data_IF_687099329274
#
_entry.id   IF_687099329274
#
_cell.length_a   1.000
_cell.length_b   1.000
_cell.length_c   1.000
_cell.angle_alpha   90.00
_cell.angle_beta   90.00
_cell.angle_gamma   90.00
#
_symmetry.space_group_name_H-M   'P 1'
#
loop_
_entity.id
_entity.type
_entity.pdbx_description
1 polymer ?
#
# COMPACT_ATOMS: atom_id res chain seq x y z
N UNK A 1 -52.51 40.93 43.01
CA UNK A 1 -51.11 40.97 43.73
C UNK A 1 -51.12 39.98 44.69
N UNK A 2 -49.84 39.09 44.93
CA UNK A 2 -48.43 38.92 44.24
C UNK A 2 -47.79 37.99 44.76
N UNK A 3 -47.07 37.29 43.74
CA UNK A 3 -45.56 36.22 44.36
C UNK A 3 -46.06 34.98 44.88
N UNK A 4 -45.98 33.90 43.77
CA UNK A 4 -44.41 33.36 44.52
C UNK A 4 -42.83 33.26 44.08
N UNK A 5 -41.92 33.48 45.18
CA UNK A 5 -40.55 34.24 44.37
C UNK A 5 -39.33 32.71 43.54
N UNK A 6 -38.94 33.21 42.41
CA UNK A 6 -37.72 33.29 41.70
C UNK A 6 -37.37 31.54 41.67
N UNK A 7 -36.07 31.68 41.01
CA UNK A 7 -35.25 30.32 40.36
C UNK A 7 -34.08 30.33 40.69
N UNK A 8 -33.32 29.08 40.30
CA UNK A 8 -31.85 29.09 40.48
C UNK A 8 -31.42 28.29 41.66
N UNK A 9 -30.57 27.13 41.64
CA UNK A 9 -29.65 26.93 40.36
C UNK A 9 -29.10 25.07 40.04
N UNK A 10 -28.66 25.04 39.02
CA UNK A 10 -27.89 23.81 39.04
C UNK A 10 -26.59 23.95 38.31
N UNK A 11 -25.25 23.83 39.18
CA UNK A 11 -23.98 23.38 38.70
C UNK A 11 -23.68 22.51 37.87
N UNK A 12 -23.48 22.97 36.48
CA UNK A 12 -22.91 21.85 35.54
C UNK A 12 -22.07 20.81 35.87
N UNK A 13 -21.92 20.19 35.41
CA UNK A 13 -21.10 19.00 35.21
C UNK A 13 -19.93 18.94 34.35
N UNK A 14 -18.53 19.25 34.43
CA UNK A 14 -17.98 19.74 33.21
C UNK A 14 -17.33 18.07 33.20
N UNK A 15 -16.81 18.47 32.12
CA UNK A 15 -16.13 16.63 31.76
C UNK A 15 -14.71 16.48 32.41
N UNK A 16 -14.70 15.19 33.47
CA UNK A 16 -13.61 14.99 33.80
C UNK A 16 -12.08 14.55 32.70
N UNK A 17 -10.67 15.32 33.42
CA UNK A 17 -10.47 15.35 32.29
C UNK A 17 -9.37 13.69 32.67
N UNK A 18 -8.79 13.21 32.15
CA UNK A 18 -8.04 12.13 32.36
C UNK A 18 -7.50 11.81 33.82
N UNK A 19 -7.92 11.23 34.64
CA UNK A 19 -7.50 10.60 35.96
C UNK A 19 -6.51 9.67 35.34
N UNK A 20 -5.17 9.45 35.10
CA UNK A 20 -4.26 8.26 34.78
C UNK A 20 -4.16 7.28 35.58
N UNK A 21 -4.64 6.37 35.25
CA UNK A 21 -4.63 4.97 36.28
C UNK A 21 -3.16 5.10 36.83
N UNK A 22 -3.66 5.12 38.04
CA UNK A 22 -1.85 5.07 39.03
C UNK A 22 -1.22 3.83 38.58
N UNK A 23 -1.71 2.73 38.29
CA UNK A 23 -1.27 2.03 38.14
C UNK A 23 -0.95 1.15 36.62
N UNK A 24 -1.17 2.12 35.46
CA UNK A 24 -0.75 2.40 34.10
C UNK A 24 0.60 3.09 34.25
N UNK A 25 0.56 3.91 35.05
CA UNK A 25 1.51 5.08 35.44
C UNK A 25 3.15 4.27 36.24
N UNK A 26 2.62 3.49 36.87
CA UNK A 26 3.27 2.25 37.62
C UNK A 26 4.00 1.52 36.76
N UNK A 27 3.33 0.72 35.88
CA UNK A 27 3.45 -0.30 34.73
C UNK A 27 4.51 0.69 33.72
N UNK A 28 4.25 1.66 33.16
CA UNK A 28 5.10 3.01 32.18
C UNK A 28 6.01 3.21 32.70
N UNK A 29 6.12 3.73 34.32
CA UNK A 29 7.27 3.86 35.30
C UNK A 29 8.69 2.69 34.71
N UNK A 30 8.07 1.28 35.67
CA UNK A 30 8.92 0.57 35.46
C UNK A 30 9.29 -0.37 34.16
N UNK A 31 8.74 -0.18 33.26
CA UNK A 31 8.81 0.10 31.51
C UNK A 31 9.68 0.84 31.54
N UNK A 32 9.95 2.09 31.61
CA UNK A 32 10.96 3.45 31.37
C UNK A 32 12.09 2.40 32.16
N UNK A 33 12.41 2.16 33.59
CA UNK A 33 12.98 1.51 33.61
C UNK A 33 14.19 0.97 33.28
N UNK A 34 13.14 -0.28 33.17
CA UNK A 34 13.83 -1.24 31.88
C UNK A 34 14.71 -1.00 30.74
N UNK A 35 13.70 0.08 29.91
CA UNK A 35 14.38 0.47 28.90
C UNK A 35 15.47 1.12 29.35
N UNK A 36 15.71 1.68 30.24
CA UNK A 36 16.73 2.71 30.48
C UNK A 36 18.08 1.87 31.09
N UNK A 37 18.09 1.14 31.46
CA UNK A 37 18.99 -0.41 32.01
C UNK A 37 19.33 -1.03 30.62
N UNK A 38 18.55 -1.52 29.88
CA UNK A 38 18.69 -1.66 28.30
C UNK A 38 19.53 -0.94 27.84
N UNK A 39 19.30 0.29 27.48
CA UNK A 39 20.16 1.33 27.09
C UNK A 39 21.44 1.74 27.66
N UNK A 40 21.73 1.50 28.80
CA UNK A 40 22.72 1.22 29.28
C UNK A 40 23.64 0.59 29.30
N UNK A 41 23.49 -0.98 29.27
CA UNK A 41 24.04 -1.97 28.64
C UNK A 41 24.72 -2.15 27.18
N UNK A 42 23.99 -1.86 26.25
CA UNK A 42 24.37 -1.25 25.23
C UNK A 42 25.07 -0.39 24.85
N UNK A 43 24.90 0.70 25.58
CA UNK A 43 26.65 2.05 25.74
C UNK A 43 27.06 1.44 26.13
N UNK A 44 27.92 0.38 26.81
CA UNK A 44 28.66 -0.72 27.45
C UNK A 44 29.21 -1.69 25.97
N UNK A 45 28.16 -1.67 25.52
CA UNK A 45 28.65 -3.46 25.05
C UNK A 45 29.29 -3.15 23.70
N UNK A 46 28.24 -2.12 23.07
CA UNK A 46 29.29 -1.46 21.43
C UNK A 46 30.79 -1.25 21.77
N UNK A 47 31.02 -0.02 22.59
CA UNK A 47 32.67 0.40 22.11
C UNK A 47 33.17 -1.38 22.51
N UNK A 48 32.89 -2.26 23.47
CA UNK A 48 33.59 -3.40 23.90
C UNK A 48 34.03 -4.42 22.45
N UNK A 49 32.79 -4.51 21.18
CA UNK A 49 32.62 -4.80 19.99
C UNK A 49 33.58 -4.27 19.53
N UNK A 50 33.90 -3.30 19.45
CA UNK A 50 34.61 -1.96 18.41
C UNK A 50 35.83 -2.30 19.20
N UNK A 51 36.63 -2.35 19.92
CA UNK A 51 37.56 -2.55 21.16
C UNK A 51 38.85 -2.84 19.94
N UNK A 52 38.44 -4.39 19.72
CA UNK A 52 39.59 -5.12 18.75
C UNK A 52 40.07 -4.31 17.80
N UNK A 53 39.24 -3.37 16.95
CA UNK A 53 39.45 -2.58 15.47
C UNK A 53 40.33 -0.89 16.08
N UNK A 54 40.28 -0.61 17.23
CA UNK A 54 40.70 0.56 17.73
C UNK A 54 42.78 0.15 17.78
N UNK A 55 42.72 -1.34 18.19
CA UNK A 55 44.21 -1.52 18.47
C UNK A 55 45.03 -2.03 17.20
N UNK A 56 45.91 -1.33 17.51
CA UNK A 56 47.20 -1.60 15.94
C UNK A 56 48.10 -3.71 15.86
N UNK A 57 47.16 -4.22 15.60
CA UNK A 57 47.28 -5.80 15.86
C UNK A 57 48.67 -6.32 15.04
N UNK A 58 49.51 -7.12 15.28
CA UNK A 58 50.44 -7.84 14.60
C UNK A 58 49.99 -9.04 12.99
N UNK A 59 48.93 -8.81 13.08
CA UNK A 59 48.35 -10.08 11.92
C UNK A 59 47.01 -9.60 11.41
N UNK A 60 46.21 -9.74 10.20
CA UNK A 60 44.73 -9.27 10.09
C UNK A 60 44.09 -10.80 10.43
N UNK A 61 44.49 -11.99 10.66
CA UNK A 61 43.76 -13.54 11.60
C UNK A 61 44.00 -12.93 13.11
N UNK A 62 44.68 -12.30 13.73
CA UNK A 62 44.26 -12.05 15.13
C UNK A 62 43.22 -11.02 15.20
N UNK A 63 43.34 -9.86 14.60
CA UNK A 63 42.01 -9.06 13.84
C UNK A 63 40.69 -9.77 13.72
N UNK A 64 40.58 -10.25 12.91
CA UNK A 64 39.55 -10.91 12.89
C UNK A 64 38.78 -11.95 14.05
N UNK A 65 39.78 -12.94 14.63
CA UNK A 65 39.56 -13.39 15.74
C UNK A 65 39.51 -12.86 16.90
N UNK A 66 40.02 -12.17 17.19
CA UNK A 66 39.53 -10.77 18.43
C UNK A 66 38.50 -10.39 18.15
N UNK A 67 38.08 -9.38 17.08
CA UNK A 67 36.62 -9.07 16.83
C UNK A 67 35.78 -9.96 16.70
N UNK A 68 35.45 -11.30 16.03
CA UNK A 68 34.91 -12.35 16.11
C UNK A 68 34.16 -12.83 17.65
N UNK A 69 35.33 -12.70 18.53
CA UNK A 69 35.05 -13.56 20.18
C UNK A 69 34.25 -12.15 20.77
N UNK A 70 35.12 -11.12 20.37
CA UNK A 70 34.44 -9.80 21.39
C UNK A 70 32.32 -9.39 21.11
N UNK A 71 32.34 -9.78 19.45
CA UNK A 71 30.92 -9.43 19.01
C UNK A 71 30.07 -10.95 18.93
N UNK A 72 30.81 -11.96 19.00
CA UNK A 72 30.04 -13.19 19.70
C UNK A 72 29.54 -13.17 21.48
N UNK A 73 30.57 -12.56 22.27
CA UNK A 73 30.45 -12.34 23.72
C UNK A 73 29.24 -11.33 23.69
N UNK A 74 29.53 -10.07 22.77
CA UNK A 74 28.32 -9.02 23.02
C UNK A 74 26.98 -9.66 22.69
N UNK A 75 26.81 -10.43 21.82
CA UNK A 75 25.68 -11.25 21.37
C UNK A 75 25.43 -12.20 22.59
N UNK A 76 25.70 -12.56 23.38
CA UNK A 76 25.53 -13.53 24.69
C UNK A 76 24.93 -12.61 25.84
N UNK A 77 25.85 -11.26 25.93
CA UNK A 77 25.53 -10.33 26.65
C UNK A 77 24.27 -9.25 26.69
N UNK A 78 23.51 -9.27 25.33
CA UNK A 78 22.11 -8.66 24.94
C UNK A 78 21.32 -9.45 24.46
N UNK A 79 20.43 -10.71 25.27
CA UNK A 79 19.58 -11.85 24.90
C UNK A 79 18.26 -10.74 24.76
N UNK A 80 18.01 -9.44 25.14
CA UNK A 80 16.83 -8.59 24.65
C UNK A 80 16.59 -8.20 23.56
N UNK A 81 17.73 -8.45 22.80
CA UNK A 81 17.93 -7.71 21.24
C UNK A 81 17.76 -8.72 19.85
N UNK A 82 17.00 -10.04 20.75
CA UNK A 82 16.21 -11.02 19.71
C UNK A 82 14.75 -10.44 19.26
N UNK A 83 14.58 -10.02 17.94
CA UNK A 83 13.29 -9.69 17.24
C UNK A 83 12.26 -10.21 17.89
N UNK A 84 11.96 -11.67 18.36
CA UNK A 84 10.91 -12.50 19.24
C UNK A 84 10.82 -11.78 20.51
N UNK A 85 11.84 -10.77 21.50
CA UNK A 85 11.10 -11.04 22.43
C UNK A 85 10.54 -9.46 22.37
N UNK A 86 11.67 -8.35 21.58
CA UNK A 86 10.36 -6.61 21.05
C UNK A 86 9.07 -7.47 20.68
N UNK A 87 8.78 -8.24 19.94
CA UNK A 87 7.62 -8.34 19.69
C UNK A 87 6.89 -8.87 20.39
N UNK A 88 7.25 -8.66 21.97
CA UNK A 88 6.09 -9.40 23.02
C UNK A 88 5.89 -7.77 23.92
N UNK A 89 7.15 -7.34 23.82
CA UNK A 89 7.38 -5.67 24.43
C UNK A 89 6.51 -4.72 23.84
N UNK A 90 6.42 -4.89 22.43
CA UNK A 90 5.43 -3.70 21.84
C UNK A 90 4.43 -4.84 20.91
N UNK A 91 3.16 -4.25 21.07
CA UNK A 91 2.36 -4.58 19.80
C UNK A 91 1.57 -3.67 18.87
N UNK A 92 2.67 -2.72 18.39
CA UNK A 92 1.66 -2.08 17.55
C UNK A 92 0.92 -2.94 16.40
N UNK A 93 0.35 -2.52 15.78
CA UNK A 93 -0.60 -2.81 14.89
C UNK A 93 0.14 -2.50 13.75
N UNK A 94 1.20 -3.23 13.34
CA UNK A 94 2.28 -2.97 12.34
C UNK A 94 1.83 -2.60 10.67
N UNK A 95 0.65 -1.46 11.04
CA UNK A 95 0.98 -0.54 9.63
C UNK A 95 1.70 -0.79 8.30
N UNK A 96 2.42 -0.85 8.53
CA UNK A 96 3.86 -0.67 7.32
C UNK A 96 4.50 -1.89 7.74
N UNK A 97 4.92 -2.99 6.83
CA UNK A 97 6.38 -4.06 6.79
C UNK A 97 6.68 -3.91 5.32
N UNK A 98 8.15 -3.91 5.88
CA UNK A 98 9.19 -4.13 4.73
C UNK A 98 8.78 -4.99 3.69
N UNK A 99 8.95 -5.33 2.55
CA UNK A 99 8.54 -6.10 1.66
C UNK A 99 9.79 -7.31 1.45
N UNK A 100 9.88 -8.45 1.55
CA UNK A 100 11.44 -9.36 1.57
C UNK A 100 10.57 -10.54 0.29
N UNK A 101 11.87 -10.36 -0.82
CA UNK A 101 11.96 -11.32 -2.06
C UNK A 101 11.80 -13.09 -1.70
N UNK A 102 10.45 -13.48 -1.53
CA UNK A 102 10.33 -14.62 -1.44
C UNK A 102 10.46 -15.55 -2.99
N UNK A 103 11.21 -16.15 -2.82
CA UNK A 103 11.47 -17.32 -4.55
C UNK A 103 10.64 -18.12 -4.12
N UNK A 104 9.55 -18.46 -4.57
CA UNK A 104 8.60 -19.24 -4.61
C UNK A 104 8.59 -20.18 -5.88
N UNK A 105 9.70 -21.27 -5.76
CA UNK A 105 9.45 -22.93 -6.84
C UNK A 105 8.36 -23.46 -6.35
N UNK A 106 7.28 -23.42 -7.83
CA UNK A 106 6.14 -23.91 -7.86
C UNK A 106 6.46 -25.52 -7.92
N UNK A 107 6.97 -26.52 -6.67
CA UNK A 107 6.62 -27.75 -6.66
C UNK A 107 5.92 -28.38 -5.55
N UNK A 108 4.87 -28.64 -5.80
CA UNK A 108 4.25 -29.93 -4.98
C UNK A 108 4.62 -30.58 -3.55
N UNK A 109 3.07 -30.36 -3.32
CA UNK A 109 3.27 -31.08 -1.90
C UNK A 109 3.32 -32.46 -1.85
N UNK A 110 4.24 -33.26 -1.20
CA UNK A 110 3.58 -34.12 0.20
C UNK A 110 4.93 -34.66 0.66
N UNK A 111 3.78 -35.37 2.12
CA UNK A 111 4.60 -36.30 2.86
C UNK A 111 5.18 -35.70 4.04
N UNK A 112 4.25 -36.25 5.50
CA UNK A 112 4.95 -36.44 6.54
C UNK A 112 4.60 -35.63 7.76
N UNK A 113 4.41 -35.55 9.06
CA UNK A 113 3.14 -35.29 9.59
C UNK A 113 3.89 -34.65 10.81
N UNK A 114 3.03 -33.65 11.31
CA UNK A 114 3.09 -33.12 13.08
C UNK A 114 1.97 -33.48 13.49
N UNK A 115 2.11 -34.91 14.70
CA UNK A 115 1.07 -35.01 15.60
C UNK A 115 0.43 -33.98 16.69
N UNK A 116 -0.58 -34.65 17.46
CA UNK A 116 -1.00 -34.49 18.72
C UNK A 116 -1.75 -33.11 18.91
N UNK A 117 -3.20 -33.02 19.05
CA UNK A 117 -3.72 -32.66 19.57
C UNK A 117 -5.06 -33.54 20.11
N UNK A 118 -5.69 -32.99 21.52
CA UNK A 118 -5.84 -34.46 22.15
C UNK A 118 -7.59 -33.94 22.26
N UNK A 119 -7.91 -35.24 21.56
CA UNK A 119 -9.88 -35.26 22.00
C UNK A 119 -10.92 -34.54 22.40
N UNK A 120 -11.77 -34.03 21.89
CA UNK A 120 -13.39 -34.40 22.29
C UNK A 120 -14.24 -35.45 21.62
N UNK A 121 -14.97 -35.60 22.00
CA UNK A 121 -16.27 -36.66 22.19
C UNK A 121 -17.43 -36.14 21.70
N UNK A 122 -18.41 -36.22 20.85
CA UNK A 122 -18.92 -37.75 19.94
C UNK A 122 -20.20 -37.45 19.25
N UNK A 123 -20.69 -38.94 18.88
CA UNK A 123 -21.95 -38.87 18.26
C UNK A 123 -22.45 -38.77 16.92
N UNK A 124 -22.73 -39.51 16.23
CA UNK A 124 -23.58 -40.13 15.53
C UNK A 124 -24.47 -39.74 14.86
N UNK A 125 -25.04 -40.05 13.38
CA UNK A 125 -25.38 -41.64 13.07
C UNK A 125 -25.68 -40.94 11.45
N UNK A 126 -25.64 -42.02 10.65
CA UNK A 126 -26.59 -42.75 9.34
C UNK A 126 -27.17 -41.36 8.38
N UNK A 127 -26.79 -41.13 7.36
CA UNK A 127 -26.98 -42.18 6.19
C UNK A 127 -28.28 -42.22 5.44
N UNK A 128 -28.67 -41.38 4.43
CA UNK A 128 -29.00 -42.21 3.62
C UNK A 128 -28.75 -41.35 2.13
N UNK A 129 -28.88 -41.39 1.02
CA UNK A 129 -29.31 -41.95 -0.45
C UNK A 129 -29.32 -40.42 -1.32
N UNK A 130 -28.50 -40.13 -2.15
CA UNK A 130 -29.07 -39.93 -3.22
C UNK A 130 -30.01 -40.47 -4.36
N UNK A 131 -30.36 -40.11 -5.71
CA UNK A 131 -29.86 -38.44 -6.35
C UNK A 131 -31.40 -38.80 -7.22
N UNK A 132 -31.32 -38.07 -8.21
CA UNK A 132 -31.58 -37.74 -10.21
C UNK A 132 -33.31 -37.23 -10.14
N UNK A 133 -33.51 -36.35 -10.94
CA UNK A 133 -34.17 -35.68 -12.35
C UNK A 133 -35.35 -35.71 -11.89
N UNK A 134 -36.31 -34.67 -13.23
CA UNK A 134 -36.57 -34.79 -14.43
C UNK A 134 -36.42 -33.25 -14.98
N UNK A 135 -36.43 -33.37 -16.44
CA UNK A 135 -36.64 -32.01 -17.74
C UNK A 135 -37.94 -32.05 -18.02
N UNK A 136 -38.62 -30.64 -18.26
CA UNK A 136 -39.00 -30.04 -19.37
C UNK A 136 -39.36 -27.96 -19.63
N UNK A 137 -39.55 -28.03 -19.96
CA UNK A 137 -39.44 -27.13 -21.52
C UNK A 137 -39.55 -26.03 -21.61
N UNK A 138 -39.50 -25.61 -23.53
CA UNK A 138 -40.00 -24.22 -23.85
C UNK A 138 -41.31 -23.84 -23.97
N UNK A 139 -41.86 -22.90 -24.34
CA UNK A 139 -42.02 -22.07 -25.56
C UNK A 139 -41.88 -20.44 -25.56
N UNK A 140 -42.24 -20.02 -26.62
CA UNK A 140 -41.35 -18.47 -26.85
C UNK A 140 -42.36 -17.22 -27.52
N UNK A 141 -42.40 -16.35 -27.19
CA UNK A 141 -43.23 -15.24 -28.13
C UNK A 141 -42.71 -13.92 -28.05
N UNK A 142 -42.63 -12.86 -29.33
CA UNK A 142 -42.37 -11.81 -28.86
C UNK A 142 -43.53 -11.26 -29.85
N UNK A 143 -44.15 -9.72 -29.79
CA UNK A 143 -44.51 -8.90 -31.21
C UNK A 143 -44.05 -7.65 -29.84
N UNK A 144 -43.91 -6.05 -30.98
CA UNK A 144 -43.94 -5.71 -32.20
C UNK A 144 -43.61 -4.15 -32.22
N UNK A 145 -43.38 -3.47 -33.21
CA UNK A 145 -43.78 -1.87 -33.02
C UNK A 145 -45.24 -1.17 -33.93
N UNK A 146 -45.45 -0.11 -33.54
CA UNK A 146 -45.68 0.88 -34.47
C UNK A 146 -45.21 2.17 -34.75
N UNK A 147 -45.24 2.69 -35.92
CA UNK A 147 -44.45 4.29 -36.20
C UNK A 147 -44.99 4.72 -37.38
N UNK A 148 -45.71 5.55 -37.57
CA UNK A 148 -45.61 6.84 -38.48
C UNK A 148 -45.52 8.21 -38.06
N UNK A 149 -44.70 8.88 -38.18
CA UNK A 149 -44.29 10.16 -39.38
C UNK A 149 -45.96 10.84 -39.70
N UNK A 150 -46.02 12.59 -40.02
CA UNK A 150 -44.88 13.35 -40.20
C UNK A 150 -45.23 14.81 -39.53
N UNK A 151 -44.48 15.99 -40.13
CA UNK A 151 -43.98 16.76 -41.48
C UNK A 151 -43.19 18.15 -40.93
N UNK A 152 -42.71 18.48 -41.64
CA UNK A 152 -42.88 20.20 -42.36
C UNK A 152 -41.81 20.54 -41.15
N UNK A 153 -41.23 22.11 -41.13
CA UNK A 153 -39.75 22.23 -41.92
C UNK A 153 -39.45 23.52 -41.84
N UNK A 154 -38.25 24.44 -42.17
CA UNK A 154 -37.67 25.85 -42.21
C UNK A 154 -36.27 25.29 -41.46
N UNK A 155 -35.02 25.63 -42.35
CA UNK A 155 -34.55 26.56 -43.52
C UNK A 155 -33.24 27.20 -42.89
N UNK A 156 -32.33 26.90 -43.35
CA UNK A 156 -30.68 27.31 -43.36
C UNK A 156 -30.90 28.93 -43.50
N UNK A 157 -29.05 29.58 -43.60
CA UNK A 157 -28.07 29.54 -43.83
C UNK A 157 -26.99 29.38 -42.14
N UNK A 158 -25.95 28.26 -42.30
CA UNK A 158 -24.99 28.05 -43.43
C UNK A 158 -23.29 29.43 -43.44
N UNK A 159 -22.37 29.57 -43.11
CA UNK A 159 -21.30 28.49 -43.42
C UNK A 159 -20.29 28.34 -41.87
N UNK A 160 -19.06 27.42 -42.09
CA UNK A 160 -18.55 26.38 -43.02
C UNK A 160 -17.54 25.58 -42.09
N UNK A 161 -17.52 24.76 -42.50
CA UNK A 161 -16.36 23.40 -42.35
C UNK A 161 -15.85 22.95 -43.11
N UNK A 162 -14.47 22.83 -43.54
CA UNK A 162 -13.97 22.23 -44.69
C UNK A 162 -13.56 20.74 -44.54
N UNK A 163 -14.45 20.00 -45.33
CA UNK A 163 -13.87 18.54 -45.69
C UNK A 163 -12.35 18.08 -46.25
N UNK A 164 -11.53 16.95 -45.92
CA UNK A 164 -10.69 16.41 -46.72
C UNK A 164 -11.59 15.50 -47.60
N UNK A 165 -11.02 15.39 -48.79
CA UNK A 165 -11.33 14.84 -49.80
C UNK A 165 -10.66 13.35 -50.03
N UNK A 166 -10.91 12.13 -49.79
CA UNK A 166 -10.72 11.07 -50.61
C UNK A 166 -10.90 11.12 -51.71
N UNK A 167 -9.90 11.08 -53.13
CA UNK A 167 -10.07 10.35 -53.67
C UNK A 167 -9.07 9.86 -54.48
N UNK A 168 -9.38 8.06 -55.07
CA UNK A 168 -8.36 7.67 -55.36
C UNK A 168 -8.12 7.08 -57.09
N UNK A 169 -7.07 7.65 -57.68
CA UNK A 169 -6.59 7.05 -59.21
C UNK A 169 -5.36 6.80 -59.42
N UNK A 170 -4.86 6.07 -60.22
CA UNK A 170 -3.74 5.62 -60.67
C UNK A 170 -3.10 5.99 -62.20
N UNK A 171 -2.19 7.02 -62.02
CA UNK A 171 -1.17 7.24 -62.85
C UNK A 171 0.12 7.02 -62.85
N UNK A 172 0.86 6.90 -63.99
CA UNK A 172 1.66 6.23 -64.26
C UNK A 172 3.29 7.02 -64.40
N UNK A 173 4.08 7.28 -63.60
CA UNK A 173 5.53 7.32 -64.08
C UNK A 173 6.74 8.07 -64.78
N UNK A 174 6.67 8.76 -63.84
CA UNK A 174 8.01 9.82 -64.63
C UNK A 174 9.25 9.42 -63.71
N UNK A 175 10.23 9.85 -63.21
CA UNK A 175 11.35 9.69 -62.40
C UNK A 175 12.34 10.31 -62.43
N UNK A 176 12.58 11.22 -61.34
CA UNK A 176 14.10 11.70 -60.97
C UNK A 176 14.63 10.95 -59.99
N UNK A 177 16.18 11.49 -60.75
CA UNK A 177 17.17 10.84 -60.13
C UNK A 177 17.22 10.31 -58.64
N UNK A 178 18.07 9.14 -58.53
CA UNK A 178 18.04 8.41 -57.23
C UNK A 178 18.52 9.11 -55.53
N UNK A 179 18.23 9.89 -55.19
CA UNK A 179 18.98 10.50 -53.68
C UNK A 179 18.75 9.45 -53.03
N UNK A 180 19.17 8.48 -52.21
CA UNK A 180 18.68 7.21 -52.18
C UNK A 180 18.86 7.67 -50.33
N UNK A 181 18.05 8.81 -50.17
CA UNK A 181 18.09 8.87 -48.38
C UNK A 181 17.07 7.94 -47.52
N UNK A 182 17.60 7.21 -46.84
CA UNK A 182 17.02 5.86 -46.27
C UNK A 182 17.14 6.53 -45.18
N UNK A 183 15.60 7.25 -45.30
CA UNK A 183 14.97 7.58 -43.95
C UNK A 183 14.62 6.47 -42.71
N UNK A 184 15.35 6.17 -42.18
CA UNK A 184 14.97 4.65 -41.07
C UNK A 184 13.88 5.53 -40.41
N UNK A 185 12.93 4.88 -40.54
CA UNK A 185 11.58 5.02 -39.51
C UNK A 185 12.60 5.01 -38.02
N UNK A 186 12.06 6.84 -37.65
CA UNK A 186 12.49 6.83 -36.22
C UNK A 186 12.34 5.71 -35.25
N UNK A 187 12.94 5.28 -34.86
CA UNK A 187 12.65 4.37 -33.31
C UNK A 187 12.32 5.36 -32.79
N UNK A 188 11.47 5.35 -31.56
CA UNK A 188 10.79 5.99 -30.63
C UNK A 188 11.70 5.33 -29.27
N UNK A 189 12.67 4.09 -29.18
CA UNK A 189 13.96 3.99 -28.60
C UNK A 189 15.03 5.26 -28.78
N UNK A 190 15.02 5.44 -30.00
CA UNK A 190 16.21 6.29 -29.99
C UNK A 190 16.11 8.10 -29.37
N UNK A 191 15.01 8.39 -28.73
CA UNK A 191 14.49 9.28 -28.44
C UNK A 191 14.32 9.07 -26.98
N UNK A 192 14.50 8.17 -26.32
CA UNK A 192 14.16 8.15 -25.42
C UNK A 192 15.72 8.48 -24.28
N UNK A 193 15.70 10.19 -23.58
CA UNK A 193 16.45 10.47 -23.18
C UNK A 193 16.57 9.85 -21.92
N UNK A 194 15.69 9.36 -21.21
CA UNK A 194 15.95 8.77 -19.82
C UNK A 194 16.58 7.44 -19.85
N UNK A 195 16.51 7.00 -21.12
CA UNK A 195 17.03 5.17 -21.43
C UNK A 195 18.12 4.78 -20.91
N UNK A 196 19.35 5.85 -20.49
CA UNK A 196 20.70 6.07 -19.42
C UNK A 196 20.25 5.86 -18.21
N UNK A 197 19.56 6.55 -17.67
CA UNK A 197 19.01 6.47 -15.94
C UNK A 197 19.11 5.14 -15.77
N UNK A 198 19.40 4.52 -14.62
CA UNK A 198 19.07 2.88 -14.19
C UNK A 198 17.68 2.99 -13.42
N UNK A 199 17.22 1.89 -14.41
CA UNK A 199 15.32 1.96 -14.09
C UNK A 199 15.22 1.26 -12.25
N UNK A 200 14.57 1.90 -11.39
CA UNK A 200 14.37 2.13 -10.11
C UNK A 200 14.00 1.03 -9.90
N UNK A 201 14.84 -0.19 -8.52
CA UNK A 201 13.91 -1.57 -8.31
C UNK A 201 13.01 -1.23 -7.97
N UNK A 202 12.19 -0.27 -7.71
CA UNK A 202 10.75 -0.38 -6.89
C UNK A 202 9.88 -0.10 -8.41
N UNK A 203 10.02 -0.17 -9.24
CA UNK A 203 9.01 -0.02 -10.59
C UNK A 203 8.19 -1.24 -10.49
N UNK A 204 6.92 -0.81 -10.65
CA UNK A 204 6.00 -1.51 -10.50
C UNK A 204 5.56 -2.54 -11.98
N UNK A 205 5.57 -3.90 -11.89
CA UNK A 205 5.60 -4.33 -13.07
C UNK A 205 4.04 -4.87 -13.82
N UNK A 206 3.30 -5.50 -12.07
CA UNK A 206 2.40 -5.60 -12.46
C UNK A 206 1.43 -5.42 -11.21
N UNK A 207 -0.16 -4.56 -11.15
CA UNK A 207 -1.01 -4.25 -10.43
C UNK A 207 -2.11 -5.51 -10.74
N UNK A 208 -1.92 -6.35 -9.35
CA UNK A 208 -3.11 -7.73 -8.55
C UNK A 208 -4.18 -7.34 -7.79
N UNK A 209 -5.26 -8.00 -8.13
CA UNK A 209 -6.36 -7.78 -7.13
C UNK A 209 -6.04 -8.12 -5.72
N UNK A 210 -4.90 -8.90 -5.33
CA UNK A 210 -4.46 -9.17 -3.76
C UNK A 210 -2.87 -8.36 -3.69
N UNK A 211 -2.22 -7.80 -4.46
CA UNK A 211 -1.02 -7.38 -4.49
C UNK A 211 -0.10 -6.49 -5.09
N UNK A 212 0.91 -6.33 -5.70
CA UNK A 212 2.22 -5.82 -6.50
C UNK A 212 2.83 -6.94 -7.00
N UNK A 213 3.55 -6.72 -8.25
CA UNK A 213 4.78 -7.02 -8.53
C UNK A 213 5.53 -6.42 -8.81
N UNK A 214 6.89 -6.20 -8.44
CA UNK A 214 8.14 -5.13 -8.90
C UNK A 214 9.14 -5.83 -9.53
N UNK A 215 9.68 -4.95 -10.66
CA UNK A 215 11.00 -5.35 -11.73
C UNK A 215 12.21 -5.93 -10.86
N UNK A 216 12.49 -5.66 -9.47
CA UNK A 216 13.65 -6.35 -8.26
C UNK A 216 12.98 -7.48 -7.89
N UNK A 217 11.46 -8.49 -8.66
CA UNK A 217 11.28 -9.75 -8.37
C UNK A 217 10.72 -9.44 -6.43
N UNK A 218 10.52 -8.66 -5.80
CA UNK A 218 9.95 -8.04 -4.83
C UNK A 218 7.78 -8.23 -5.16
N UNK A 219 7.98 -8.79 -4.48
CA UNK A 219 6.53 -8.92 -4.42
C UNK A 219 5.47 -8.82 -3.47
N UNK A 220 4.53 -7.74 -3.27
CA UNK A 220 3.42 -7.77 -2.18
C UNK A 220 2.28 -8.53 -2.12
N UNK A 221 2.07 -9.76 -1.09
CA UNK A 221 0.44 -10.27 -1.68
C UNK A 221 -0.38 -9.75 -0.30
N UNK A 222 -1.13 -11.14 0.24
CA UNK A 222 -2.44 -10.84 1.44
C UNK A 222 -3.17 -10.26 1.30
N UNK A 223 -3.37 -9.48 -0.06
CA UNK A 223 -4.27 -7.90 -0.22
C UNK A 223 -3.49 -6.78 0.68
N UNK A 224 -2.88 -6.53 0.84
CA UNK A 224 -1.55 -5.50 1.34
C UNK A 224 -1.67 -4.48 0.30
N UNK A 225 -1.42 -3.35 0.89
CA UNK A 225 -0.90 -2.57 -0.47
C UNK A 225 0.40 -2.22 -0.39
N UNK A 226 0.68 -1.28 -1.63
CA UNK A 226 2.11 -0.95 -1.67
C UNK A 226 2.44 0.33 -0.81
N UNK A 227 3.91 0.77 -0.33
CA UNK A 227 4.01 2.07 0.19
C UNK A 227 5.44 1.98 -0.17
N UNK A 228 6.35 2.56 -1.00
CA UNK A 228 7.19 2.76 -2.34
C UNK A 228 7.96 3.97 -1.84
N UNK A 229 9.21 4.06 -1.50
CA UNK A 229 9.66 5.10 -0.94
C UNK A 229 10.91 5.29 -0.45
N UNK A 230 11.73 6.10 -1.75
CA UNK A 230 13.31 6.09 -1.05
C UNK A 230 14.37 4.39 -1.25
N UNK A 231 13.64 4.10 -2.96
CA UNK A 231 14.17 2.67 -3.59
C UNK A 231 13.51 1.76 -2.37
N UNK A 232 13.19 1.78 -1.70
CA UNK A 232 12.28 0.50 -0.87
C UNK A 232 11.12 0.68 -0.99
N UNK A 233 10.32 -1.05 -1.01
CA UNK A 233 8.98 -1.08 -1.03
C UNK A 233 8.35 -2.47 0.28
N UNK A 234 7.34 -1.36 1.07
CA UNK A 234 6.87 -2.17 1.91
C UNK A 234 5.27 -2.21 1.93
N UNK A 235 4.95 -3.34 2.45
CA UNK A 235 3.64 -3.46 2.40
C UNK A 235 3.28 -3.44 3.06
N UNK A 236 1.95 -2.22 2.85
CA UNK A 236 1.15 -0.90 3.37
C UNK A 236 -0.54 -2.22 4.37
N UNK A 237 -0.73 -1.07 5.26
CA UNK A 237 -2.31 -2.13 5.43
C UNK A 237 -2.86 -0.57 6.69
N UNK A 238 -3.12 0.39 5.91
CA UNK A 238 -3.88 1.37 6.57
C UNK A 238 -4.94 1.38 7.12
N UNK A 239 -5.73 0.33 7.15
CA UNK A 239 -6.65 -0.25 7.64
C UNK A 239 -6.78 -0.63 8.84
N UNK A 240 -5.79 -1.44 9.47
CA UNK A 240 -5.14 -1.56 11.02
C UNK A 240 -4.97 0.22 11.15
N UNK A 241 -4.83 1.12 11.16
CA UNK A 241 -5.28 1.84 12.07
C UNK A 241 -6.53 2.60 11.95
N UNK A 242 -7.57 2.28 11.33
CA UNK A 242 -8.92 2.24 12.08
C UNK A 242 -9.30 1.35 12.96
N UNK A 243 -8.42 0.21 12.99
CA UNK A 243 -8.73 -0.80 14.35
C UNK A 243 -8.37 -0.26 16.02
N UNK A 244 -9.56 0.40 16.21
CA UNK A 244 -9.86 1.21 17.42
C UNK A 244 -10.23 0.01 18.59
N UNK A 245 -10.04 -0.54 19.41
CA UNK A 245 -10.98 -1.11 20.61
C UNK A 245 -12.63 -1.01 20.35
N UNK A 246 -13.73 -1.56 19.77
CA UNK A 246 -14.90 -2.12 19.85
C UNK A 246 -15.38 -1.29 18.74
N UNK A 247 -14.53 -1.06 17.40
CA UNK A 247 -14.81 -1.26 16.01
C UNK A 247 -14.72 -2.49 14.98
N UNK A 248 -15.71 -2.40 14.40
CA UNK A 248 -16.09 -3.78 13.92
C UNK A 248 -14.74 -3.98 12.61
N UNK A 249 -14.37 -5.18 12.38
CA UNK A 249 -13.71 -5.45 11.04
C UNK A 249 -14.16 -5.10 9.75
N UNK A 250 -15.37 -5.21 9.57
CA UNK A 250 -16.21 -4.15 8.21
C UNK A 250 -15.79 -2.91 8.17
N UNK A 251 -15.86 -1.96 9.44
CA UNK A 251 -15.57 -0.44 9.57
C UNK A 251 -14.42 -0.44 9.11
N UNK A 252 -13.10 -1.18 10.07
CA UNK A 252 -11.88 -1.38 9.65
C UNK A 252 -11.26 -0.85 8.68
N UNK A 253 -11.91 -2.31 7.74
CA UNK A 253 -11.50 -2.09 6.35
C UNK A 253 -12.56 -1.51 5.45
N UNK A 254 -12.82 -0.52 6.18
CA UNK A 254 -13.98 0.46 5.15
C UNK A 254 -12.43 2.09 5.29
N UNK A 255 -12.19 2.55 3.43
CA UNK A 255 -11.12 3.04 3.19
C UNK A 255 -12.62 4.81 2.82
N UNK A 256 -13.63 4.92 2.96
CA UNK A 256 -14.36 5.85 2.78
C UNK A 256 -15.21 6.37 3.19
N UNK A 257 -15.62 7.46 3.92
CA UNK A 257 -16.04 7.60 5.21
C UNK A 257 -17.54 7.87 4.42
N UNK A 258 -18.50 8.81 5.25
CA UNK A 258 -19.96 8.94 4.68
C UNK A 258 -20.18 9.55 3.80
N UNK A 259 -19.53 10.75 3.42
CA UNK A 259 -19.60 11.56 1.83
C UNK A 259 -19.01 11.19 0.75
N UNK A 260 -18.67 9.77 0.57
CA UNK A 260 -18.12 9.02 -0.67
C UNK A 260 -16.69 9.46 -0.66
N UNK A 261 -15.86 10.16 0.27
CA UNK A 261 -14.50 10.76 0.12
C UNK A 261 -13.35 9.50 0.92
N UNK A 262 -12.00 9.02 0.35
CA UNK A 262 -10.74 8.29 0.35
C UNK A 262 -10.49 9.40 2.08
N UNK A 263 -10.48 8.19 2.88
CA UNK A 263 -10.71 9.32 4.01
C UNK A 263 -9.07 7.94 4.54
N UNK A 264 -8.20 8.49 5.10
CA UNK A 264 -7.41 7.88 6.17
C UNK A 264 -6.21 8.38 7.13
N UNK A 265 -6.31 7.93 8.47
CA UNK A 265 -6.23 8.55 10.05
C UNK A 265 -4.40 8.37 9.55
N UNK A 266 -4.13 9.87 10.67
CA UNK A 266 -2.58 10.24 10.31
C UNK A 266 -1.44 8.91 10.37
N UNK A 267 -1.84 8.23 11.45
CA UNK A 267 -1.11 6.77 11.57
C UNK A 267 -0.56 5.80 10.56
N UNK A 268 -1.27 6.15 9.48
CA UNK A 268 -1.38 5.11 7.76
C UNK A 268 -0.25 5.85 7.39
N UNK A 269 0.28 6.87 7.83
CA UNK A 269 1.26 7.90 6.83
C UNK A 269 2.44 7.94 7.47
N UNK A 270 2.33 7.82 8.86
CA UNK A 270 3.34 7.70 9.73
C UNK A 270 4.78 7.57 10.46
N UNK A 271 5.43 6.90 8.67
CA UNK A 271 6.87 6.33 8.25
C UNK A 271 7.32 7.61 7.14
N UNK A 272 7.04 8.48 6.88
CA UNK A 272 6.76 9.58 5.98
C UNK A 272 7.09 10.46 7.02
N UNK A 273 6.43 10.79 8.05
CA UNK A 273 7.14 11.88 9.59
C UNK A 273 8.34 11.78 9.57
N UNK A 274 8.55 10.53 9.63
CA UNK A 274 10.06 9.69 10.17
C UNK A 274 11.35 9.63 9.60
N UNK A 275 10.53 9.99 8.07
CA UNK A 275 11.93 9.91 7.02
C UNK A 275 12.66 11.07 6.83
N UNK A 276 13.95 11.57 6.46
CA UNK A 276 14.63 12.50 5.92
C UNK A 276 15.48 12.47 5.20
N UNK A 277 16.03 12.45 3.54
CA UNK A 277 14.89 14.05 3.20
C UNK A 277 14.09 13.29 2.79
N UNK A 278 12.88 14.21 3.03
CA UNK A 278 11.39 13.78 2.88
C UNK A 278 11.09 13.91 1.18
N UNK A 279 10.03 12.84 0.88
CA UNK A 279 9.55 13.23 -0.63
C UNK A 279 8.79 14.12 -0.89
N UNK A 280 9.17 14.64 -2.21
CA UNK A 280 8.02 16.27 -2.62
C UNK A 280 6.74 16.13 -2.93
N UNK A 281 6.51 14.64 -3.92
CA UNK A 281 5.28 14.51 -4.05
C UNK A 281 4.85 13.06 -3.61
N UNK A 282 3.55 13.00 -3.03
CA UNK A 282 3.28 11.06 -2.82
C UNK A 282 1.82 11.40 -4.20
N UNK A 283 2.29 10.18 -4.59
CA UNK A 283 1.10 9.62 -5.78
C UNK A 283 0.63 8.76 -4.94
N UNK A 284 -1.00 8.92 -4.90
CA UNK A 284 -2.22 8.14 -3.78
C UNK A 284 -2.92 7.24 -4.88
N UNK A 285 -2.48 5.85 -4.81
CA UNK A 285 -3.56 4.90 -5.66
C UNK A 285 -4.89 4.51 -4.63
N UNK A 286 -6.01 4.95 -5.01
CA UNK A 286 -7.20 4.48 -3.57
C UNK A 286 -7.80 3.43 -4.63
N UNK A 287 -7.39 2.54 -4.97
CA UNK A 287 -7.74 1.23 -5.57
C UNK A 287 -8.26 1.25 -7.19
N UNK A 288 -9.54 0.55 -7.14
CA UNK A 288 -9.84 -0.01 -8.35
C UNK A 288 -10.23 1.49 -9.09
N UNK A 289 -11.05 2.19 -8.66
CA UNK A 289 -11.54 3.75 -9.07
C UNK A 289 -11.05 4.61 -8.21
N UNK A 290 -10.93 5.75 -9.00
CA UNK A 290 -10.56 7.21 -8.47
C UNK A 290 -11.79 7.93 -7.38
N UNK A 291 -11.31 8.59 -6.53
CA UNK A 291 -12.34 8.73 -5.85
C UNK A 291 -11.69 10.37 -5.25
N UNK A 292 -12.54 11.30 -4.19
CA UNK A 292 -11.92 12.54 -3.77
C UNK A 292 -11.37 12.36 -3.03
N UNK A 293 -10.31 12.63 -2.28
CA UNK A 293 -9.60 13.09 -0.98
C UNK A 293 -10.32 13.52 0.10
N UNK A 294 -10.26 12.98 1.21
CA UNK A 294 -10.81 13.72 2.32
C UNK A 294 -9.99 15.16 2.72
N UNK A 295 -10.57 16.22 3.35
CA UNK A 295 -9.76 17.33 3.12
C UNK A 295 -9.06 17.07 4.81
N UNK A 296 -8.83 15.95 5.49
CA UNK A 296 -8.55 16.13 6.76
C UNK A 296 -7.01 15.24 6.50
N UNK A 297 -7.48 14.52 5.39
CA UNK A 297 -6.02 13.50 4.76
C UNK A 297 -5.10 14.31 3.99
N UNK A 298 -5.83 15.19 3.30
CA UNK A 298 -4.95 16.21 2.42
C UNK A 298 -4.49 16.91 3.53
N UNK A 299 -4.97 17.87 4.09
CA UNK A 299 -4.38 18.59 5.20
C UNK A 299 -3.07 18.20 5.97
N UNK A 300 -3.17 16.93 6.37
CA UNK A 300 -2.30 16.18 7.44
C UNK A 300 -1.04 15.85 6.39
N UNK A 301 -1.57 15.30 4.76
CA UNK A 301 -0.31 14.82 3.84
C UNK A 301 0.55 16.57 3.47
N UNK A 302 0.18 17.51 3.19
CA UNK A 302 0.20 18.52 3.01
C UNK A 302 1.22 19.51 4.38
N UNK A 303 0.44 19.19 5.61
CA UNK A 303 1.70 19.57 6.47
C UNK A 303 2.91 18.75 6.68
N UNK A 304 3.00 17.34 6.52
CA UNK A 304 4.71 17.21 6.02
C UNK A 304 5.23 18.06 5.38
N UNK A 305 4.97 18.60 4.47
CA UNK A 305 5.17 19.31 3.29
C UNK A 305 5.31 18.83 2.35
N UNK A 306 4.60 17.31 1.84
CA UNK A 306 4.62 17.17 0.41
C UNK A 306 3.01 17.29 -0.48
N UNK A 307 3.40 17.14 -1.49
CA UNK A 307 2.21 17.31 -2.99
C UNK A 307 1.41 16.12 -2.62
N UNK A 308 0.73 15.96 -3.41
CA UNK A 308 -0.43 14.76 -3.11
C UNK A 308 -1.00 14.77 -4.79
N UNK A 309 -0.56 14.02 -5.47
CA UNK A 309 -1.59 13.10 -6.65
C UNK A 309 -2.78 12.16 -6.31
N UNK A 310 -3.94 11.76 -6.80
CA UNK A 310 -4.36 10.81 -6.39
C UNK A 310 -5.55 10.31 -7.71
N UNK A 311 -5.21 9.49 -7.69
CA UNK A 311 -5.27 8.46 -9.11
C UNK A 311 -5.88 6.86 -8.56
N UNK A 312 -6.73 5.92 -9.71
CA UNK A 312 -7.15 4.67 -9.46
C UNK A 312 -5.54 4.09 -9.32
N UNK A 313 -5.48 3.31 -8.83
CA UNK A 313 -4.16 2.38 -8.43
C UNK A 313 -3.37 1.59 -9.86
N UNK A 314 -3.68 2.05 -10.49
CA UNK A 314 -3.67 1.62 -12.29
C UNK A 314 -2.23 2.50 -12.64
N UNK A 315 -3.44 3.64 -12.88
CA UNK A 315 -2.82 4.91 -13.11
C UNK A 315 -1.57 5.64 -12.50
N UNK A 316 -1.45 5.39 -11.16
CA UNK A 316 -0.93 5.55 -9.87
C UNK A 316 0.34 5.31 -9.94
N UNK A 317 0.34 3.53 -10.34
CA UNK A 317 1.20 3.03 -10.72
C UNK A 317 2.35 3.28 -11.85
N UNK A 318 1.66 3.67 -12.97
CA UNK A 318 2.00 4.18 -14.23
C UNK A 318 3.24 5.64 -14.14
N UNK A 319 2.54 6.41 -13.00
CA UNK A 319 2.30 7.72 -12.68
C UNK A 319 4.09 7.71 -11.79
N UNK A 320 4.06 6.64 -10.95
CA UNK A 320 5.22 6.73 -10.19
C UNK A 320 6.29 5.91 -11.14
N UNK A 321 6.07 4.63 -11.79
CA UNK A 321 6.98 4.56 -12.47
C UNK A 321 7.80 5.58 -13.62
N UNK A 322 6.90 6.34 -14.28
CA UNK A 322 7.67 7.42 -14.84
C UNK A 322 8.76 8.77 -13.94
N UNK A 323 7.59 9.20 -12.74
CA UNK A 323 8.49 10.01 -12.20
C UNK A 323 9.60 9.30 -11.39
N UNK A 324 9.83 8.47 -10.54
CA UNK A 324 10.91 7.27 -9.99
C UNK A 324 12.38 7.78 -11.12
N UNK A 325 11.71 7.67 -12.46
CA UNK A 325 12.70 7.40 -13.06
C UNK A 325 13.16 8.99 -13.84
N UNK A 326 12.25 10.04 -14.49
CA UNK A 326 12.94 10.97 -14.31
C UNK A 326 13.25 11.95 -13.33
N UNK A 327 13.00 11.63 -12.11
CA UNK A 327 13.54 12.62 -10.70
C UNK A 327 14.28 12.08 -9.76
N UNK A 328 14.31 10.72 -9.87
CA UNK A 328 14.29 9.56 -8.68
C UNK A 328 13.79 9.40 -7.74
N UNK A 329 13.81 7.86 -7.24
CA UNK A 329 13.56 7.91 -5.52
C UNK A 329 13.01 8.08 -4.81
N UNK A 330 13.96 9.54 -4.02
CA UNK A 330 14.03 9.99 -3.21
C UNK A 330 13.00 11.55 -3.08
N UNK A 331 13.02 11.89 -4.25
CA UNK A 331 11.69 12.89 -4.84
C UNK A 331 10.71 12.74 -4.42
N UNK A 332 10.58 11.13 -5.17
CA UNK A 332 8.97 10.65 -5.15
C UNK A 332 8.48 9.44 -4.40
N UNK A 333 7.31 9.47 -3.63
CA UNK A 333 6.71 8.34 -3.05
C UNK A 333 5.40 7.79 -3.76
N UNK A 334 5.06 6.67 -3.42
CA UNK A 334 3.96 6.23 -3.90
C UNK A 334 3.08 5.46 -2.47
N UNK A 335 1.90 5.38 -2.70
CA UNK A 335 0.87 4.66 -1.24
C UNK A 335 -0.18 3.88 -2.43
N UNK A 336 -0.48 2.88 -2.20
CA UNK A 336 -1.15 2.53 -3.29
C UNK A 336 -1.86 1.39 -2.59
N UNK A 337 -3.44 1.13 -2.78
CA UNK A 337 -4.35 0.40 -2.77
C UNK A 337 -4.46 -0.98 -3.38
N UNK A 338 -4.61 -2.27 -3.10
CA UNK A 338 -4.83 -2.88 -4.62
C UNK A 338 -5.89 -3.21 -5.25
N UNK A 339 -6.09 -3.54 -6.68
CA UNK A 339 -6.97 -3.31 -7.67
C UNK A 339 -8.16 -4.22 -6.95
N UNK A 340 -8.42 -5.25 -6.24
CA UNK A 340 -9.34 -5.93 -5.73
C UNK A 340 -9.99 -5.62 -4.64
N UNK A 341 -9.67 -4.76 -3.83
CA UNK A 341 -9.99 -3.51 -3.18
C UNK A 341 -11.77 -3.43 -3.24
N UNK A 342 -12.03 -3.79 -1.59
CA UNK A 342 -14.03 -3.69 -1.76
C UNK A 342 -14.04 -3.63 -0.21
N UNK A 343 -14.86 -2.03 0.09
CA UNK A 343 -14.84 -1.82 0.85
C UNK A 343 -15.33 -3.04 2.04
N UNK A 344 -15.35 -2.86 3.32
CA UNK A 344 -15.92 -3.91 4.35
C UNK A 344 -15.09 -5.10 4.58
N UNK A 345 -14.41 -5.76 3.40
CA UNK A 345 -14.27 -6.90 2.50
C UNK A 345 -12.57 -6.94 2.74
N UNK A 346 -11.75 -5.44 2.23
CA UNK A 346 -10.16 -5.69 1.74
C UNK A 346 -10.50 -6.31 0.49
N UNK A 347 -8.59 -6.47 -0.02
CA UNK A 347 -8.81 -7.03 -1.03
C UNK A 347 -9.14 -8.05 -1.50
N UNK A 348 -9.89 -8.48 -2.34
CA UNK A 348 -10.65 -9.85 -2.75
C UNK A 348 -9.74 -10.34 -4.51
N UNK A 349 -9.83 -11.36 -4.82
CA UNK A 349 -9.36 -11.68 -6.04
C UNK A 349 -10.42 -11.17 -7.25
#
# INVERSE_FOLDING_TARGET
MANPPAAGDKPGGSPKQGEWDEKELQDSLEHLKLLHIKLRELRTTIPRMLEPLKEKQQSPEALFTSFSNAVTTGHREIPALRPREYSQISKPQKTVQRAYGGSRDLRSDSLFPRSCSPQFKAFDSMNRSNPMRILRALPRARPSVPVPRAARTTAAPAFHTLRPLQQSSKSKQEKPPAFAEKTKPTDLADFDVLGSTPIPSTNIEATLPRGFLLNSGLSIFDGAGALLVNGEAFAWRPWLANRKPGVSEEESLTLVNKKGQFELPAEAFAVLSLMWPRPDLLVLGVGPTIRPLSPETRKHISALGMRIEVLDTRNASSEFNMLATERGVEDIAAALIPLGWVEGKGAVE
#
